data_IF_931775078412
#
_entry.id   IF_931775078412
#
_cell.length_a   1.000
_cell.length_b   1.000
_cell.length_c   1.000
_cell.angle_alpha   90.00
_cell.angle_beta   90.00
_cell.angle_gamma   90.00
#
_symmetry.space_group_name_H-M   'P 1'
#
loop_
_entity.id
_entity.type
_entity.pdbx_description
1 polymer ?
#
# COMPACT_ATOMS: atom_id res chain seq x y z
N UNK A 1 -36.93 -7.07 30.92
CA UNK A 1 -35.74 -6.26 31.25
C UNK A 1 -34.74 -7.36 30.94
N UNK A 2 -34.72 -8.65 31.19
CA UNK A 2 -33.36 -9.56 30.54
C UNK A 2 -32.34 -9.33 29.58
N UNK A 3 -33.41 -8.58 28.49
CA UNK A 3 -33.06 -8.53 27.06
C UNK A 3 -31.99 -7.34 27.01
N UNK A 4 -31.63 -6.45 27.57
CA UNK A 4 -31.07 -5.46 27.44
C UNK A 4 -29.54 -6.06 28.42
N UNK A 5 -29.79 -6.58 29.56
CA UNK A 5 -28.58 -7.01 30.00
C UNK A 5 -27.59 -7.68 29.50
N UNK A 6 -28.28 -8.44 28.71
CA UNK A 6 -27.58 -9.08 27.12
C UNK A 6 -26.95 -8.65 26.61
N UNK A 7 -27.52 -7.82 25.83
CA UNK A 7 -26.86 -6.54 24.79
C UNK A 7 -25.79 -5.86 25.21
N UNK A 8 -25.77 -5.53 27.14
CA UNK A 8 -24.86 -4.76 27.13
C UNK A 8 -23.40 -5.40 27.77
N UNK A 9 -23.54 -6.48 28.42
CA UNK A 9 -22.49 -7.58 28.29
C UNK A 9 -21.76 -7.84 27.04
N UNK A 10 -22.45 -7.98 26.00
CA UNK A 10 -21.70 -8.38 24.55
C UNK A 10 -21.40 -7.06 24.46
N UNK A 11 -21.23 -5.65 24.50
CA UNK A 11 -21.02 -4.88 24.14
C UNK A 11 -19.42 -4.37 24.88
N UNK A 12 -19.79 -4.89 25.88
CA UNK A 12 -18.56 -4.88 26.92
C UNK A 12 -17.32 -5.67 26.63
N UNK A 13 -18.14 -6.84 26.18
CA UNK A 13 -16.85 -7.51 26.07
C UNK A 13 -16.36 -7.69 24.91
N UNK A 14 -16.61 -7.52 23.74
CA UNK A 14 -16.47 -6.58 22.15
C UNK A 14 -15.83 -5.63 21.98
N UNK A 15 -15.90 -4.49 23.11
CA UNK A 15 -14.87 -3.32 22.88
C UNK A 15 -13.64 -3.86 24.03
N UNK A 16 -13.83 -4.92 25.39
CA UNK A 16 -12.77 -5.51 25.58
C UNK A 16 -11.62 -6.10 24.79
N UNK A 17 -12.42 -7.25 23.56
CA UNK A 17 -11.48 -7.64 22.73
C UNK A 17 -10.61 -7.21 22.18
N UNK A 18 -11.24 -6.03 21.20
CA UNK A 18 -11.01 -5.02 20.29
C UNK A 18 -9.76 -3.80 21.08
N UNK A 19 -9.78 -3.68 22.54
CA UNK A 19 -8.60 -3.20 23.30
C UNK A 19 -7.48 -4.34 23.08
N UNK A 20 -7.51 -5.47 22.99
CA UNK A 20 -6.77 -6.68 23.23
C UNK A 20 -5.80 -6.39 22.15
N UNK A 21 -6.68 -6.90 20.90
CA UNK A 21 -6.10 -6.69 19.93
C UNK A 21 -5.56 -5.46 19.69
N UNK A 22 -6.00 -4.48 19.49
CA UNK A 22 -4.92 -3.15 18.93
C UNK A 22 -3.61 -3.42 20.24
N UNK A 23 -4.29 -3.77 21.41
CA UNK A 23 -2.41 -3.61 22.47
C UNK A 23 -1.50 -4.58 21.75
N UNK A 24 -2.22 -6.02 21.60
CA UNK A 24 -1.09 -6.93 20.72
C UNK A 24 -0.54 -6.69 19.44
N UNK A 25 -1.22 -6.07 19.01
CA UNK A 25 -1.02 -5.70 17.19
C UNK A 25 0.48 -4.00 17.50
N UNK A 26 -0.10 -3.50 18.77
CA UNK A 26 0.98 -2.61 18.91
C UNK A 26 2.62 -2.88 19.47
N UNK A 27 2.25 -4.12 20.24
CA UNK A 27 3.28 -4.73 20.65
C UNK A 27 3.95 -5.94 19.72
N UNK A 28 3.45 -6.16 18.63
CA UNK A 28 3.97 -6.59 17.47
C UNK A 28 4.87 -5.64 16.46
N UNK A 29 4.14 -4.55 16.18
CA UNK A 29 4.53 -3.55 15.79
C UNK A 29 5.96 -3.15 16.02
N UNK A 30 5.76 -2.87 17.60
CA UNK A 30 7.25 -2.53 18.32
C UNK A 30 8.28 -3.62 18.16
N UNK A 31 7.97 -4.89 18.02
CA UNK A 31 8.70 -5.82 17.87
C UNK A 31 9.47 -5.81 16.23
N UNK A 32 8.90 -5.61 15.72
CA UNK A 32 9.01 -5.53 13.96
C UNK A 32 10.24 -4.21 13.72
N UNK A 33 9.58 -3.40 14.64
CA UNK A 33 10.54 -1.94 14.57
C UNK A 33 11.93 -2.68 15.24
N UNK A 34 11.84 -2.95 16.15
CA UNK A 34 13.04 -3.24 17.30
C UNK A 34 14.19 -4.27 16.38
N UNK A 35 14.04 -4.86 15.65
CA UNK A 35 14.18 -5.66 14.32
C UNK A 35 15.02 -5.18 13.34
N UNK A 36 14.29 -4.10 13.08
CA UNK A 36 15.27 -3.22 11.70
C UNK A 36 16.15 -2.48 12.02
N UNK A 37 17.05 -2.31 10.75
CA UNK A 37 17.80 -1.94 10.97
C UNK A 37 18.20 -0.22 10.36
N UNK A 38 17.52 1.12 11.84
CA UNK A 38 17.69 2.28 11.05
C UNK A 38 19.27 3.06 11.32
N UNK A 39 18.90 3.51 9.77
CA UNK A 39 20.52 4.41 9.68
C UNK A 39 20.12 5.51 9.42
N UNK A 40 20.22 6.86 9.89
CA UNK A 40 20.24 8.38 9.78
C UNK A 40 21.41 8.67 9.45
N UNK A 41 21.21 9.44 8.14
CA UNK A 41 21.83 10.19 7.10
C UNK A 41 21.27 11.94 7.26
N UNK A 42 22.28 12.57 7.26
CA UNK A 42 22.68 14.13 7.34
C UNK A 42 23.38 14.32 6.34
N UNK A 43 23.19 14.90 5.00
CA UNK A 43 23.91 15.87 4.21
C UNK A 43 23.55 17.20 3.79
N UNK A 44 24.54 18.09 3.57
CA UNK A 44 24.55 19.12 2.75
C UNK A 44 24.38 19.05 1.43
N UNK A 45 23.22 19.43 0.92
CA UNK A 45 23.03 19.04 -0.73
C UNK A 45 22.85 20.43 -1.21
N UNK A 46 23.43 21.27 -2.03
CA UNK A 46 23.18 21.97 -3.09
C UNK A 46 21.76 21.84 -3.67
N UNK A 47 21.46 20.82 -4.11
CA UNK A 47 20.22 20.59 -4.62
C UNK A 47 19.59 19.11 -4.04
N UNK A 48 18.25 19.08 -3.23
CA UNK A 48 18.15 18.22 -2.31
C UNK A 48 17.46 16.82 -3.28
N UNK A 49 17.35 17.01 -4.63
CA UNK A 49 16.39 15.84 -5.14
C UNK A 49 17.42 14.97 -5.62
N UNK A 50 18.84 15.58 -6.25
CA UNK A 50 19.76 15.16 -7.01
C UNK A 50 20.65 14.19 -5.60
N UNK A 51 20.62 14.92 -4.14
CA UNK A 51 21.02 14.51 -3.52
C UNK A 51 20.79 13.40 -3.10
N UNK A 52 19.33 13.12 -2.75
CA UNK A 52 18.23 12.01 -2.16
C UNK A 52 18.64 10.61 -3.68
N UNK A 53 18.83 11.40 -4.67
CA UNK A 53 18.91 9.80 -5.89
C UNK A 53 20.55 9.38 -6.00
N UNK A 54 21.57 10.70 -5.08
CA UNK A 54 22.56 9.84 -5.30
C UNK A 54 22.64 8.83 -3.76
N UNK A 55 21.89 9.98 -3.34
CA UNK A 55 22.32 8.49 -1.57
C UNK A 55 21.39 6.93 -1.59
N UNK A 56 19.93 7.33 -2.33
CA UNK A 56 19.65 5.94 -2.80
C UNK A 56 20.74 4.93 -3.61
N UNK A 57 21.45 5.74 -4.61
CA UNK A 57 22.31 4.81 -5.57
C UNK A 57 23.42 4.23 -4.91
N UNK A 58 24.17 5.02 -4.13
CA UNK A 58 24.99 4.81 -4.05
C UNK A 58 24.59 3.57 -2.36
N UNK A 59 24.03 3.66 -2.11
CA UNK A 59 23.36 2.72 -1.24
C UNK A 59 22.60 1.59 -1.63
N UNK A 60 22.60 1.55 -2.57
CA UNK A 60 22.11 0.66 -3.61
C UNK A 60 20.68 0.21 -3.34
N UNK A 61 19.92 1.07 -2.62
CA UNK A 61 18.92 0.76 -2.04
C UNK A 61 17.31 0.49 -3.14
N UNK A 62 16.65 -1.04 -3.14
CA UNK A 62 15.99 -1.21 -4.07
C UNK A 62 15.09 -0.23 -4.45
N UNK A 63 14.00 0.94 -3.20
CA UNK A 63 12.83 1.37 -2.94
C UNK A 63 13.13 2.79 -2.16
N UNK A 64 12.92 3.74 -2.87
CA UNK A 64 12.61 5.22 -2.45
C UNK A 64 11.43 5.90 -2.10
N UNK A 65 11.15 5.55 -0.96
CA UNK A 65 10.00 5.93 0.18
C UNK A 65 10.20 7.52 0.49
N UNK A 66 9.03 8.59 -0.07
CA UNK A 66 9.15 10.03 0.12
C UNK A 66 7.61 10.41 0.49
N UNK A 67 7.26 11.61 0.92
CA UNK A 67 6.11 11.91 1.02
C UNK A 67 5.64 13.33 0.44
N UNK A 68 4.80 13.48 -0.40
CA UNK A 68 4.09 13.97 -0.79
C UNK A 68 3.82 15.40 -0.03
N UNK A 69 4.52 16.54 -0.94
CA UNK A 69 4.38 17.47 -0.61
C UNK A 69 3.73 18.64 -1.28
N UNK A 70 2.56 19.45 -0.84
CA UNK A 70 2.05 20.27 -2.10
C UNK A 70 0.15 19.52 -2.75
N UNK A 71 -0.46 20.53 -3.26
CA UNK A 71 -1.67 20.29 -3.69
C UNK A 71 -1.66 19.44 -4.98
N UNK A 72 -2.48 18.45 -5.36
CA UNK A 72 -3.05 17.84 -6.19
C UNK A 72 -3.71 17.91 -7.02
N UNK A 73 -2.85 18.68 -8.32
CA UNK A 73 -3.76 19.22 -9.25
C UNK A 73 -2.69 18.28 -10.79
N UNK A 74 -3.76 17.95 -11.57
CA UNK A 74 -2.88 17.13 -12.85
C UNK A 74 -2.06 18.75 -13.56
N UNK A 75 -2.13 19.66 -13.69
CA UNK A 75 -0.84 20.83 -14.03
C UNK A 75 0.01 21.00 -13.21
N UNK A 76 -0.32 20.01 -11.58
CA UNK A 76 0.94 20.81 -10.54
C UNK A 76 1.90 19.64 -10.92
N UNK A 77 1.07 17.91 -11.24
CA UNK A 77 1.96 17.11 -11.26
C UNK A 77 3.32 17.26 -12.06
N UNK A 78 3.24 17.66 -13.17
CA UNK A 78 4.01 17.62 -14.37
C UNK A 78 5.07 18.67 -13.97
N UNK A 79 4.80 19.41 -13.10
CA UNK A 79 6.24 20.34 -12.63
C UNK A 79 6.50 19.96 -11.21
N UNK A 80 6.19 18.90 -10.67
CA UNK A 80 6.62 18.71 -9.10
C UNK A 80 8.65 18.10 -8.71
N UNK A 81 8.66 18.59 -7.77
CA UNK A 81 9.91 17.63 -7.57
C UNK A 81 9.88 16.56 -7.80
N UNK A 82 8.84 15.56 -7.29
CA UNK A 82 8.57 14.16 -7.26
C UNK A 82 8.54 13.71 -8.83
N UNK A 83 8.53 14.65 -10.38
CA UNK A 83 8.69 14.08 -11.60
C UNK A 83 9.92 13.93 -11.92
N UNK A 84 10.73 14.91 -10.73
CA UNK A 84 12.51 15.15 -10.93
C UNK A 84 13.16 13.81 -11.10
N UNK A 85 12.47 13.10 -9.17
CA UNK A 85 13.31 12.30 -9.04
C UNK A 85 12.58 10.85 -9.81
N UNK A 86 11.27 10.64 -10.06
CA UNK A 86 10.57 9.93 -10.85
C UNK A 86 11.72 9.90 -12.51
N UNK A 87 12.07 10.51 -12.97
CA UNK A 87 12.68 10.72 -13.93
C UNK A 87 14.23 10.10 -13.97
N UNK A 88 14.86 10.05 -12.75
CA UNK A 88 16.59 10.08 -13.12
C UNK A 88 16.47 9.26 -11.70
N UNK A 89 15.66 8.70 -11.13
CA UNK A 89 16.01 7.50 -9.99
C UNK A 89 16.17 5.87 -10.60
N UNK A 90 17.06 5.61 -10.50
CA UNK A 90 17.63 3.77 -10.88
C UNK A 90 17.50 2.87 -9.91
N UNK A 91 15.89 3.18 -8.86
CA UNK A 91 15.72 2.60 -7.75
C UNK A 91 13.86 2.80 -8.06
N UNK A 92 12.82 1.82 -7.46
CA UNK A 92 11.20 1.80 -7.47
C UNK A 92 11.58 3.26 -6.61
N UNK A 93 10.15 3.90 -6.46
CA UNK A 93 9.85 4.90 -6.16
C UNK A 93 8.83 4.66 -5.59
N UNK A 94 8.32 4.90 -4.27
CA UNK A 94 6.94 4.79 -3.43
C UNK A 94 7.00 6.51 -3.05
N UNK A 95 5.45 7.18 -3.31
CA UNK A 95 5.25 8.91 -2.45
C UNK A 95 4.23 8.44 -1.65
N UNK A 96 4.06 8.56 -0.84
CA UNK A 96 3.12 8.66 0.27
C UNK A 96 2.77 9.95 0.33
N UNK A 97 1.25 10.06 0.19
CA UNK A 97 0.65 11.39 0.37
C UNK A 97 -0.73 11.13 1.93
N UNK A 98 0.14 11.25 2.69
CA UNK A 98 -0.68 11.02 4.13
C UNK A 98 -2.26 12.33 4.23
N UNK A 99 -2.61 12.00 4.04
CA UNK A 99 -4.17 13.08 4.81
C UNK A 99 -4.77 12.49 6.25
N UNK A 100 -3.48 12.72 6.81
CA UNK A 100 -4.83 12.37 8.77
C UNK A 100 -4.51 10.34 8.33
N UNK A 101 -3.70 9.92 7.60
CA UNK A 101 -4.29 8.16 7.71
C UNK A 101 -3.99 7.83 8.93
N UNK A 102 -4.59 7.05 9.51
CA UNK A 102 -4.88 6.51 10.63
C UNK A 102 -4.82 4.31 10.37
N UNK A 103 -5.82 3.91 9.83
CA UNK A 103 -5.81 2.90 9.57
C UNK A 103 -5.97 2.76 8.15
N UNK A 104 -5.79 1.77 7.54
CA UNK A 104 -5.93 0.89 6.45
C UNK A 104 -6.65 -0.10 6.35
N UNK A 105 -8.21 0.03 6.22
CA UNK A 105 -8.92 -1.51 6.28
C UNK A 105 -9.00 -2.00 4.73
N UNK A 106 -8.48 -1.16 3.49
CA UNK A 106 -8.76 -1.29 2.59
C UNK A 106 -7.55 -0.77 1.93
N UNK A 107 -6.89 -1.33 0.10
CA UNK A 107 -5.98 -1.29 -0.90
C UNK A 107 -6.80 -1.01 -2.10
N UNK A 108 -7.10 -0.11 -2.76
CA UNK A 108 -6.91 -0.40 -4.20
C UNK A 108 -5.84 -0.45 -4.92
N UNK A 109 -5.71 -1.09 -5.94
CA UNK A 109 -4.49 -1.31 -7.31
C UNK A 109 -5.44 -1.59 -8.23
N UNK A 110 -4.90 -0.49 -8.87
CA UNK A 110 -5.10 -0.15 -10.60
C UNK A 110 -4.05 -1.50 -11.50
N UNK A 111 -4.76 -2.47 -12.04
CA UNK A 111 -4.22 -3.46 -12.82
C UNK A 111 -4.21 -3.43 -14.14
N UNK A 112 -2.79 -3.43 -14.80
CA UNK A 112 -2.63 -3.02 -16.21
C UNK A 112 -1.49 -4.21 -16.72
N UNK A 113 -1.44 -5.39 -15.63
CA UNK A 113 -0.54 -6.34 -16.08
C UNK A 113 1.35 -5.72 -16.38
N UNK A 114 1.59 -4.82 -16.63
CA UNK A 114 2.95 -4.17 -16.79
C UNK A 114 3.71 -4.57 -15.69
N UNK A 115 4.87 -3.94 -15.63
CA UNK A 115 5.84 -4.24 -14.71
C UNK A 115 5.36 -3.15 -13.27
N UNK A 116 4.66 -2.23 -13.90
CA UNK A 116 4.33 -1.10 -12.41
C UNK A 116 2.89 -1.90 -11.87
N UNK A 117 2.43 -2.44 -12.61
CA UNK A 117 1.56 -3.37 -11.17
C UNK A 117 1.91 -4.45 -10.88
N UNK A 118 2.48 -5.05 -10.90
CA UNK A 118 3.48 -6.03 -10.65
C UNK A 118 4.11 -5.89 -8.80
N UNK A 119 5.25 -4.51 -9.19
CA UNK A 119 5.19 -4.03 -8.16
C UNK A 119 4.57 -3.02 -7.10
N UNK A 120 3.27 -2.65 -7.80
CA UNK A 120 2.16 -2.53 -6.82
C UNK A 120 1.70 -3.68 -6.55
N UNK A 121 1.06 -4.60 -6.96
CA UNK A 121 1.00 -5.95 -6.47
C UNK A 121 1.78 -6.58 -4.83
N UNK A 122 3.57 -6.36 -5.23
CA UNK A 122 4.09 -6.84 -3.91
C UNK A 122 4.23 -5.83 -3.01
N UNK A 123 3.72 -4.40 -3.62
CA UNK A 123 4.11 -3.36 -2.05
C UNK A 123 2.31 -3.91 -1.35
N UNK A 124 1.38 -3.74 -2.05
CA UNK A 124 -0.36 -3.71 -1.87
C UNK A 124 -0.39 -5.14 -1.02
N UNK A 125 0.05 -6.34 -1.37
CA UNK A 125 -0.03 -7.57 -0.99
C UNK A 125 0.26 -7.40 0.93
N UNK A 126 1.49 -7.07 1.18
CA UNK A 126 2.47 -7.19 1.74
C UNK A 126 1.77 -5.95 2.81
N UNK A 127 1.40 -4.53 2.65
CA UNK A 127 0.86 -3.87 3.24
C UNK A 127 -0.37 -4.66 3.87
N UNK A 128 -1.47 -5.18 3.02
CA UNK A 128 -2.73 -5.78 3.00
C UNK A 128 -2.82 -6.72 4.14
N UNK A 129 -1.79 -8.03 3.96
CA UNK A 129 -1.31 -8.69 5.04
C UNK A 129 -0.58 -8.40 6.44
N UNK A 130 -0.05 -7.12 6.36
CA UNK A 130 0.60 -6.99 7.98
C UNK A 130 -0.70 -6.21 8.28
N UNK A 131 -1.53 -5.24 7.70
CA UNK A 131 -2.32 -4.64 8.58
C UNK A 131 -3.68 -5.74 8.56
N UNK A 132 -4.17 -7.05 8.04
CA UNK A 132 -5.04 -7.71 7.71
C UNK A 132 -5.87 -6.61 6.85
N UNK A 133 -5.57 -6.30 6.02
CA UNK A 133 -6.32 -5.13 4.91
C UNK A 133 -7.38 -5.92 3.95
N UNK A 134 -8.14 -5.43 3.52
CA UNK A 134 -8.32 -5.79 1.80
C UNK A 134 -7.67 -5.75 0.87
N UNK A 135 -7.12 -6.35 -0.04
CA UNK A 135 -6.65 -5.95 -1.41
C UNK A 135 -7.42 -6.33 -2.47
N UNK A 136 -8.19 -4.82 -2.77
CA UNK A 136 -8.99 -4.96 -3.98
C UNK A 136 -8.12 -4.72 -5.56
N UNK A 137 -7.64 -5.51 -6.45
CA UNK A 137 -6.79 -5.31 -8.07
C UNK A 137 -8.22 -4.97 -8.51
N UNK A 138 -8.14 -3.48 -8.72
CA UNK A 138 -9.33 -3.09 -9.92
C UNK A 138 -8.54 -3.52 -11.75
N UNK A 139 -8.94 -3.52 -12.42
CA UNK A 139 -9.14 -3.92 -13.63
C UNK A 139 -10.00 -3.97 -14.76
N UNK A 140 -9.75 -2.36 -15.95
CA UNK A 140 -10.27 -2.06 -17.03
C UNK A 140 -10.30 -3.01 -17.82
N UNK A 141 -11.02 -3.43 -18.59
CA UNK A 141 -11.26 -4.66 -20.26
C UNK A 141 -12.05 -3.52 -20.67
N UNK A 142 -11.98 -3.86 -22.22
CA UNK A 142 -12.76 -3.30 -23.31
C UNK A 142 -14.17 -3.98 -23.43
N UNK A 143 -14.82 -3.22 -24.02
CA UNK A 143 -16.23 -3.81 -24.12
C UNK A 143 -15.92 -5.45 -25.55
N UNK A 144 -16.28 -6.22 -24.70
CA UNK A 144 -16.72 -7.62 -25.52
C UNK A 144 -15.46 -8.53 -25.39
N UNK A 145 -14.95 -7.78 -24.18
CA UNK A 145 -14.21 -8.91 -23.35
C UNK A 145 -14.60 -9.64 -22.15
N UNK A 146 -14.83 -11.19 -22.19
CA UNK A 146 -15.72 -11.69 -21.28
C UNK A 146 -14.86 -11.17 -19.53
N UNK A 147 -15.07 -11.03 -18.85
CA UNK A 147 -14.89 -10.55 -17.67
C UNK A 147 -14.74 -12.11 -16.79
N UNK A 148 -15.09 -13.02 -16.90
CA UNK A 148 -15.12 -14.28 -16.15
C UNK A 148 -13.36 -14.89 -16.45
N UNK A 149 -13.28 -15.00 -17.68
CA UNK A 149 -11.89 -15.54 -18.63
C UNK A 149 -11.11 -14.95 -18.29
N UNK A 150 -10.86 -13.63 -18.14
CA UNK A 150 -9.90 -12.61 -17.45
C UNK A 150 -9.83 -12.79 -16.57
N UNK A 151 -10.86 -12.59 -15.05
CA UNK A 151 -10.70 -13.10 -13.81
C UNK A 151 -9.90 -14.24 -13.69
N UNK A 152 -10.13 -15.32 -14.18
CA UNK A 152 -9.60 -16.79 -14.00
C UNK A 152 -7.85 -16.58 -14.79
N UNK A 153 -7.86 -15.92 -15.88
CA UNK A 153 -6.11 -16.04 -16.24
C UNK A 153 -5.50 -14.82 -15.07
N UNK A 154 -5.93 -14.02 -14.97
CA UNK A 154 -5.53 -12.78 -13.85
C UNK A 154 -5.07 -13.62 -12.40
N UNK A 155 -5.91 -13.97 -12.00
CA UNK A 155 -6.60 -14.79 -10.56
C UNK A 155 -4.99 -16.14 -10.74
N UNK A 156 -4.83 -16.67 -12.04
CA UNK A 156 -3.52 -17.70 -12.16
C UNK A 156 -2.34 -17.26 -11.63
N UNK A 157 -2.08 -15.84 -12.72
CA UNK A 157 -1.14 -15.20 -12.75
C UNK A 157 -0.37 -14.49 -11.78
N UNK A 158 -1.13 -13.86 -10.72
CA UNK A 158 -0.82 -13.26 -9.33
C UNK A 158 -0.83 -14.17 -8.11
N UNK A 159 -1.00 -15.90 -8.94
CA UNK A 159 -1.26 -16.22 -6.93
C UNK A 159 -0.38 -16.35 -6.82
N UNK A 160 0.89 -16.81 -7.00
CA UNK A 160 2.03 -16.89 -6.29
C UNK A 160 2.72 -15.65 -5.39
N UNK A 161 1.74 -14.52 -5.60
CA UNK A 161 2.34 -13.10 -4.87
C UNK A 161 0.73 -13.27 -3.28
N UNK A 162 -0.33 -13.80 -3.83
CA UNK A 162 -1.37 -13.55 -3.72
C UNK A 162 -2.00 -15.03 -2.72
N UNK A 163 -1.12 -16.62 -2.44
CA UNK A 163 -1.16 -17.47 -1.61
C UNK A 163 -0.90 -17.11 -0.36
N UNK A 164 -1.79 -17.68 0.19
CA UNK A 164 -2.32 -17.69 2.18
C UNK A 164 -2.56 -16.48 2.48
N UNK A 165 -3.60 -15.58 1.40
CA UNK A 165 -3.89 -14.43 1.78
C UNK A 165 -5.40 -14.16 1.53
N UNK A 166 -6.37 -14.54 1.91
CA UNK A 166 -7.65 -15.00 1.54
C UNK A 166 -8.67 -13.73 1.12
N UNK A 167 -7.94 -12.08 1.54
CA UNK A 167 -8.56 -11.45 1.51
C UNK A 167 -8.33 -9.95 0.22
N UNK A 168 -8.28 -11.06 -0.73
CA UNK A 168 -7.93 -10.31 -2.39
C UNK A 168 -8.97 -10.93 -2.73
N UNK A 169 -9.47 -9.46 -3.29
CA UNK A 169 -10.46 -9.06 -4.36
C UNK A 169 -10.36 -8.67 -5.37
N UNK A 170 -10.45 -9.20 -6.60
CA UNK A 170 -10.23 -8.98 -8.16
C UNK A 170 -11.71 -8.10 -8.45
N UNK A 171 -11.93 -6.88 -9.21
CA UNK A 171 -12.55 -6.38 -9.72
C UNK A 171 -12.14 -6.46 -11.34
N UNK A 172 -13.43 -6.55 -11.98
CA UNK A 172 -13.14 -6.20 -13.67
C UNK A 172 -13.81 -5.33 -13.81
N UNK A 173 -13.93 -4.49 -14.85
CA UNK A 173 -15.03 -3.67 -15.09
C UNK A 173 -14.69 -3.23 -16.55
N UNK A 174 -15.58 -3.12 -17.60
CA UNK A 174 -15.52 -2.97 -19.29
C UNK A 174 -15.27 -1.02 -18.87
N UNK A 175 -14.41 -0.30 -19.70
CA UNK A 175 -13.98 0.89 -20.01
C UNK A 175 -15.62 1.36 -20.73
N UNK A 176 -16.09 2.36 -20.67
CA UNK A 176 -16.92 2.92 -21.27
C UNK A 176 -16.27 4.13 -22.21
#
# INVERSE_FOLDING_TARGET
>A
MSEKETVRESIEKIAQESRREEEAERTENVKMLAKTKFESVSEAAHDIFQGLINETEERRADLMLMGWQGGFSVGRIYNTPVQRVLKNLRADLAVLKDRGLKDINSIVLPWGGGLHAWLGLEIGIRIARFLDAELKILRLVKAGVDEEDERKEMKKSISELTDGFDRVNIEIRESE
#
